data_IF_481994259012
#
_entry.id   IF_481994259012
#
_cell.length_a   1.000
_cell.length_b   1.000
_cell.length_c   1.000
_cell.angle_alpha   90.00
_cell.angle_beta   90.00
_cell.angle_gamma   90.00
#
_symmetry.space_group_name_H-M   'P 1'
#
loop_
_entity.id
_entity.type
_entity.pdbx_description
1 polymer ?
#
# COMPACT_ATOMS: atom_id res chain seq x y z
N UNK A 1 -2.37 -13.09 -1.86
CA UNK A 1 -3.08 -12.22 -1.50
C UNK A 1 -3.22 -10.83 -2.04
N UNK A 2 -4.47 -10.33 -1.90
CA UNK A 2 -5.23 -9.06 -2.91
C UNK A 2 -4.54 -7.85 -2.67
N UNK A 3 -3.90 -7.17 -2.96
CA UNK A 3 -3.30 -6.01 -2.92
C UNK A 3 -3.42 -5.16 -3.59
N UNK A 4 -3.80 -4.03 -3.51
CA UNK A 4 -4.18 -2.42 -3.67
C UNK A 4 -3.00 -1.69 -3.46
N UNK A 5 -2.46 -1.18 -5.26
CA UNK A 5 -1.04 -0.17 -5.18
C UNK A 5 -2.04 1.19 -5.31
N UNK A 6 -1.34 1.63 -4.57
CA UNK A 6 -1.93 3.09 -4.43
C UNK A 6 -1.37 4.05 -5.52
N UNK A 7 -1.81 4.87 -6.11
CA UNK A 7 -1.32 5.99 -6.73
C UNK A 7 -0.26 6.57 -6.67
N UNK A 8 0.15 6.65 -5.57
CA UNK A 8 1.49 7.49 -5.12
C UNK A 8 2.86 6.93 -5.98
N UNK A 9 2.31 5.40 -6.29
CA UNK A 9 3.60 4.12 -6.39
C UNK A 9 3.78 4.18 -7.57
N UNK A 10 4.62 3.73 -8.68
CA UNK A 10 4.82 3.51 -9.75
C UNK A 10 3.95 2.08 -9.84
N UNK A 11 3.15 2.22 -11.52
CA UNK A 11 2.58 0.85 -11.53
C UNK A 11 3.36 -0.44 -11.83
N UNK A 12 4.83 -0.14 -12.23
CA UNK A 12 5.61 -1.17 -12.38
C UNK A 12 6.17 -2.19 -11.18
N UNK A 13 5.82 -1.71 -9.82
CA UNK A 13 6.44 -1.92 -8.76
C UNK A 13 5.33 -3.28 -8.68
N UNK A 14 4.02 -3.24 -9.25
CA UNK A 14 3.33 -4.63 -9.51
C UNK A 14 4.01 -5.67 -9.96
N UNK A 15 5.07 -5.77 -10.56
CA UNK A 15 6.12 -6.68 -11.06
C UNK A 15 6.69 -7.12 -10.17
N UNK A 16 7.19 -6.24 -9.29
CA UNK A 16 8.17 -7.00 -7.79
C UNK A 16 7.13 -7.88 -7.06
N UNK A 17 5.98 -8.16 -7.31
CA UNK A 17 5.40 -8.68 -6.21
C UNK A 17 5.01 -9.88 -7.11
N UNK A 18 5.06 -11.19 -8.02
CA UNK A 18 4.64 -12.18 -8.75
C UNK A 18 3.81 -13.10 -7.82
N UNK A 19 3.92 -13.02 -6.92
CA UNK A 19 2.94 -14.26 -6.01
C UNK A 19 1.63 -13.38 -5.39
N UNK A 20 1.67 -12.36 -5.99
CA UNK A 20 0.31 -11.82 -5.73
C UNK A 20 -0.73 -10.80 -6.19
N UNK A 21 -2.20 -11.04 -6.20
CA UNK A 21 -2.80 -10.67 -7.43
C UNK A 21 -2.86 -9.00 -7.14
N UNK A 22 -2.33 -8.27 -7.63
CA UNK A 22 -1.55 -6.86 -7.52
C UNK A 22 -2.77 -5.99 -8.40
N UNK A 23 -3.61 -5.35 -7.72
CA UNK A 23 -4.38 -3.65 -9.11
C UNK A 23 -3.78 -3.23 -8.38
N UNK A 24 -4.00 -1.83 -9.27
CA UNK A 24 -3.68 -0.45 -9.13
C UNK A 24 -4.75 0.54 -8.88
N UNK A 25 -4.57 1.48 -8.15
CA UNK A 25 -5.56 2.38 -7.78
C UNK A 25 -6.35 2.74 -9.32
N UNK A 26 -5.43 3.62 -10.23
CA UNK A 26 -5.75 3.86 -11.30
C UNK A 26 -6.48 3.09 -12.36
N UNK A 27 -6.40 1.06 -12.25
CA UNK A 27 -6.89 0.53 -12.78
C UNK A 27 -8.10 -0.08 -12.56
N UNK A 28 -8.78 0.50 -10.79
CA UNK A 28 -9.46 0.44 -10.87
C UNK A 28 -11.17 1.70 -10.69
N UNK A 29 -10.21 2.30 -11.48
CA UNK A 29 -10.58 3.94 -11.42
C UNK A 29 -11.02 4.59 -10.17
N UNK A 30 -10.05 4.36 -9.14
CA UNK A 30 -10.23 4.88 -8.20
C UNK A 30 -9.14 6.34 -7.89
N UNK A 31 -8.89 6.60 -9.18
CA UNK A 31 -8.09 7.92 -8.76
C UNK A 31 -8.47 8.71 -7.99
N UNK A 32 -7.77 9.98 -7.10
CA UNK A 32 -8.38 10.95 -6.39
C UNK A 32 -9.30 10.50 -5.47
N UNK A 33 -9.81 9.16 -5.49
CA UNK A 33 -9.97 9.18 -4.17
C UNK A 33 -9.75 9.53 -3.02
N UNK A 34 -10.24 9.82 -1.75
CA UNK A 34 -9.86 10.47 -0.41
C UNK A 34 -9.89 9.26 0.06
N UNK A 35 -8.54 9.46 1.12
CA UNK A 35 -7.79 8.31 1.84
C UNK A 35 -9.33 7.52 2.57
N UNK A 36 -9.90 8.06 3.55
CA UNK A 36 -10.75 7.40 4.19
C UNK A 36 -12.19 6.69 2.80
N UNK A 37 -12.33 7.53 1.78
CA UNK A 37 -13.07 6.82 1.21
C UNK A 37 -12.30 5.40 0.52
N UNK A 38 -11.25 5.55 0.43
CA UNK A 38 -10.63 4.80 -0.69
C UNK A 38 -10.09 3.45 -0.08
N UNK A 39 -10.01 3.52 1.73
CA UNK A 39 -9.78 2.53 2.62
C UNK A 39 -10.77 1.72 2.63
N UNK A 40 -11.99 2.33 2.75
CA UNK A 40 -13.60 1.48 2.84
C UNK A 40 -14.02 0.92 1.15
N UNK A 41 -13.81 1.39 0.25
CA UNK A 41 -13.65 0.70 -0.64
C UNK A 41 -12.76 -0.39 -1.37
N UNK A 42 -11.40 -0.17 -0.72
CA UNK A 42 -10.06 -1.21 -0.93
C UNK A 42 -10.68 -2.44 0.09
N UNK A 43 -11.36 -2.19 1.50
CA UNK A 43 -11.13 -2.96 2.38
C UNK A 43 -12.53 -4.03 1.87
N UNK A 44 -13.29 -3.97 1.14
CA UNK A 44 -14.32 -4.68 0.70
C UNK A 44 -13.57 -5.74 -0.38
N UNK A 45 -12.81 -6.10 -1.33
CA UNK A 45 -12.04 -7.10 -2.29
C UNK A 45 -10.57 -7.06 -1.74
N UNK A 46 -9.77 -6.12 -0.92
CA UNK A 46 -8.30 -6.10 -0.80
C UNK A 46 -7.69 -6.28 0.37
N UNK A 47 -7.30 -7.19 0.73
CA UNK A 47 -6.36 -7.42 1.98
C UNK A 47 -5.39 -6.35 2.33
N UNK A 48 -4.50 -6.38 1.48
CA UNK A 48 -3.93 -4.64 1.38
C UNK A 48 -3.64 -3.83 1.02
N UNK A 49 -3.45 -2.17 1.34
CA UNK A 49 -3.29 -1.06 0.39
C UNK A 49 -1.60 -0.83 0.84
N UNK A 50 -0.59 -1.06 -0.23
CA UNK A 50 0.51 -0.41 -0.79
C UNK A 50 0.71 1.06 -1.27
N UNK A 51 1.09 1.61 -0.27
CA UNK A 51 1.24 2.84 -0.62
C UNK A 51 2.43 3.87 -0.38
N UNK A 52 3.09 4.43 -0.89
CA UNK A 52 3.98 5.30 -0.67
C UNK A 52 3.57 7.10 0.17
N UNK A 53 2.20 7.06 0.36
CA UNK A 53 2.05 8.41 1.41
C UNK A 53 1.86 8.09 2.63
N UNK A 54 3.23 8.69 3.16
CA UNK A 54 3.77 8.93 4.44
C UNK A 54 2.66 9.71 5.10
N UNK A 55 1.99 10.84 4.55
CA UNK A 55 0.25 11.38 5.34
C UNK A 55 -0.42 10.42 5.92
N UNK A 56 -1.12 9.34 5.12
CA UNK A 56 -1.98 8.81 5.27
C UNK A 56 -1.95 8.68 6.54
N UNK A 57 -1.20 8.22 7.58
CA UNK A 57 -1.45 7.62 9.23
C UNK A 57 -1.72 8.70 9.61
N UNK A 58 -1.36 9.90 9.35
CA UNK A 58 -1.70 11.60 9.64
C UNK A 58 -3.14 11.74 9.73
N UNK A 59 -3.93 10.96 8.70
CA UNK A 59 -5.15 11.91 8.32
C UNK A 59 -5.98 10.74 8.10
N UNK A 60 -5.39 9.68 9.10
CA UNK A 60 -6.89 8.07 8.97
C UNK A 60 -6.41 7.89 10.67
N UNK A 61 -7.45 7.73 11.65
CA UNK A 61 -7.36 7.10 12.83
C UNK A 61 -6.90 5.82 12.50
N UNK A 62 -5.93 5.44 12.91
CA UNK A 62 -5.38 4.01 13.08
C UNK A 62 -5.80 3.26 13.54
N UNK A 63 -6.52 3.30 14.55
CA UNK A 63 -7.31 2.47 15.20
C UNK A 63 -8.59 2.04 15.02
N UNK A 64 -8.96 2.08 13.76
CA UNK A 64 -9.61 2.09 12.92
C UNK A 64 -10.01 2.13 11.57
N UNK A 65 -8.35 1.60 11.17
CA UNK A 65 -8.15 1.04 9.63
C UNK A 65 -9.34 -0.08 9.09
N UNK A 66 -9.74 0.16 7.81
CA UNK A 66 -10.76 -1.30 7.47
C UNK A 66 -9.75 -2.47 6.97
N UNK A 67 -8.72 -2.14 6.64
CA UNK A 67 -7.76 -2.49 5.57
C UNK A 67 -6.44 -2.78 6.11
N UNK A 68 -5.58 -3.63 5.73
CA UNK A 68 -4.37 -3.34 6.47
C UNK A 68 -3.67 -2.47 5.54
N UNK A 69 -2.57 -1.78 5.94
CA UNK A 69 -1.99 -0.82 5.52
C UNK A 69 -0.07 -0.84 5.63
N UNK A 70 0.30 -0.61 4.67
CA UNK A 70 2.06 -0.83 4.34
C UNK A 70 1.95 0.31 3.77
N UNK A 71 3.11 1.50 4.12
CA UNK A 71 3.40 2.67 3.72
C UNK A 71 4.95 2.20 3.37
N UNK A 72 5.63 2.46 2.11
CA UNK A 72 6.75 2.69 1.67
C UNK A 72 7.31 3.64 1.91
N UNK A 73 8.43 3.99 2.92
CA UNK A 73 9.16 4.95 3.06
C UNK A 73 10.10 4.49 2.19
N UNK A 74 10.13 5.69 1.21
CA UNK A 74 11.59 5.69 0.51
C UNK A 74 11.77 7.49 0.49
N UNK A 75 13.19 7.99 -0.30
CA UNK A 75 13.55 8.99 -0.33
C UNK A 75 12.90 9.52 -1.63
N UNK A 76 11.85 8.83 -2.60
CA UNK A 76 10.92 8.53 -3.50
C UNK A 76 10.31 8.01 -3.86
N UNK A 77 9.04 8.52 -4.73
CA UNK A 77 8.38 7.22 -5.08
C UNK A 77 9.04 6.75 -6.34
N UNK A 78 9.99 6.52 -7.03
CA UNK A 78 10.89 5.87 -7.80
C UNK A 78 10.82 4.54 -7.94
N UNK A 79 11.04 3.81 -9.05
CA UNK A 79 10.84 2.46 -8.49
C UNK A 79 12.46 2.15 -7.91
N UNK A 80 12.97 2.47 -8.71
CA UNK A 80 14.92 2.45 -8.18
C UNK A 80 15.12 3.09 -6.56
N UNK A 81 14.32 3.90 -5.58
CA UNK A 81 14.61 3.51 -4.46
C UNK A 81 13.48 3.06 -3.73
N UNK A 82 12.24 2.41 -4.71
CA UNK A 82 11.31 1.44 -3.92
C UNK A 82 11.61 -0.22 -3.81
N UNK A 83 12.58 -0.81 -4.89
CA UNK A 83 13.12 -1.78 -5.18
C UNK A 83 13.35 -2.09 -4.12
N UNK A 84 14.71 -1.54 -3.21
CA UNK A 84 15.60 -1.98 -2.18
C UNK A 84 14.49 -2.32 -1.15
N UNK A 85 13.50 -1.87 -1.25
CA UNK A 85 12.39 -1.88 -0.03
C UNK A 85 11.38 -3.83 -0.24
N UNK A 86 11.42 -4.03 -1.44
CA UNK A 86 10.89 -4.98 -1.82
C UNK A 86 11.13 -6.31 -0.50
N UNK A 87 12.26 -6.71 -0.28
CA UNK A 87 12.03 -7.71 0.50
C UNK A 87 11.57 -7.84 2.03
N UNK A 88 11.32 -6.07 2.51
CA UNK A 88 10.94 -5.99 3.21
C UNK A 88 9.47 -6.07 3.73
N UNK A 89 8.81 -5.44 2.60
CA UNK A 89 7.57 -5.70 2.22
C UNK A 89 7.32 -6.92 1.91
N UNK A 90 7.55 -7.97 1.68
CA UNK A 90 7.40 -9.15 1.32
C UNK A 90 7.15 -9.87 2.73
N UNK A 91 7.98 -9.64 4.12
CA UNK A 91 8.22 -10.14 4.82
C UNK A 91 7.20 -9.17 5.72
N UNK A 92 6.44 -7.93 5.72
CA UNK A 92 5.56 -7.76 6.53
C UNK A 92 3.74 -7.90 6.05
N UNK A 93 4.32 -8.15 4.80
CA UNK A 93 3.09 -9.11 3.99
C UNK A 93 2.78 -10.34 4.75
N UNK A 94 3.54 -11.18 4.96
CA UNK A 94 3.75 -12.73 5.78
C UNK A 94 2.98 -12.49 7.14
N UNK A 95 3.00 -11.50 7.50
CA UNK A 95 2.57 -11.01 9.18
C UNK A 95 1.31 -10.44 9.47
N UNK A 96 1.18 -9.24 8.31
CA UNK A 96 0.31 -8.21 8.85
C UNK A 96 -0.72 -8.48 8.63
N UNK A 97 -1.66 -7.85 9.79
CA UNK A 97 -3.03 -8.29 10.16
C UNK A 97 -4.24 -7.53 9.35
N UNK A 98 -5.12 -7.16 9.09
CA UNK A 98 -5.86 -6.51 8.95
C UNK A 98 -6.48 -5.52 10.10
N UNK A 99 -6.09 -4.00 9.68
CA UNK A 99 -6.36 -3.23 10.62
C UNK A 99 -5.26 -2.61 10.87
N UNK A 100 -3.89 -3.41 10.82
CA UNK A 100 -2.66 -2.90 10.62
C UNK A 100 -2.24 -1.69 9.78
N UNK A 101 -1.55 -0.91 10.61
CA UNK A 101 -0.33 -0.12 9.37
C UNK A 101 1.02 -0.44 9.75
N UNK A 102 1.80 -0.73 8.95
CA UNK A 102 3.21 -0.97 9.13
C UNK A 102 3.68 -0.49 7.76
N UNK A 103 4.94 0.32 8.60
CA UNK A 103 6.15 1.16 7.76
C UNK A 103 7.12 0.58 7.19
N UNK A 104 7.72 0.49 5.80
CA UNK A 104 8.96 -0.29 5.55
C UNK A 104 9.89 0.84 4.88
N UNK A 105 10.91 0.62 5.63
CA UNK A 105 12.23 1.76 5.00
C UNK A 105 13.16 2.94 5.48
N UNK A 106 14.30 2.91 5.37
CA UNK A 106 14.41 3.45 6.30
C UNK A 106 14.12 5.22 6.16
N UNK A 107 13.67 6.06 7.16
CA UNK A 107 13.86 7.06 7.30
C UNK A 107 14.82 8.20 7.55
#
# INVERSE_FOLDING_TARGET
MRILLDESLPRKLTLELPRHNVQTVQRRGWAGLKNGALLREASQEFQVLLTGDQNLEFQQDLTTLPIAVIVMVAVNNRIESLRPLIPDVLEALKTIQPGQLVRVGDG
#
